data_IF_510296956928
#
_entry.id   IF_510296956928
#
_cell.length_a   1.000
_cell.length_b   1.000
_cell.length_c   1.000
_cell.angle_alpha   90.00
_cell.angle_beta   90.00
_cell.angle_gamma   90.00
#
_symmetry.space_group_name_H-M   'P 1'
#
loop_
_entity.id
_entity.type
_entity.pdbx_description
1 polymer ?
#
# COMPACT_ATOMS: atom_id res chain seq x y z
N UNK A 1 -6.21 3.18 -16.22
CA UNK A 1 -6.74 2.09 -15.20
C UNK A 1 -5.70 1.35 -14.18
N UNK A 2 -5.73 0.78 -13.41
CA UNK A 2 -4.82 0.88 -12.72
C UNK A 2 -4.94 -1.07 -12.28
N UNK A 3 -4.30 -1.59 -11.48
CA UNK A 3 -4.13 -2.96 -11.49
C UNK A 3 -3.34 -3.61 -9.61
N UNK A 4 -3.72 -4.01 -9.14
CA UNK A 4 -3.19 -4.48 -7.86
C UNK A 4 -4.08 -6.19 -7.98
N UNK A 5 -2.31 -6.94 -7.35
CA UNK A 5 -2.23 -8.03 -7.79
C UNK A 5 -1.75 -8.47 -6.17
N UNK A 6 -2.61 -9.55 -5.64
CA UNK A 6 -2.29 -9.95 -4.30
C UNK A 6 -1.29 -10.99 -4.62
N UNK A 7 -0.29 -11.18 -3.37
CA UNK A 7 0.47 -12.38 -3.63
C UNK A 7 -0.06 -12.76 -1.61
N UNK A 8 -0.30 -13.89 -1.70
CA UNK A 8 -1.35 -14.57 -0.34
C UNK A 8 0.09 -14.95 0.57
N UNK A 9 0.91 -15.47 0.10
CA UNK A 9 2.47 -16.34 0.80
C UNK A 9 3.11 -15.55 1.84
N UNK A 10 3.56 -15.90 2.93
CA UNK A 10 4.62 -14.96 3.86
C UNK A 10 5.19 -16.30 4.29
N UNK A 11 6.84 -16.11 4.85
CA UNK A 11 7.66 -17.00 5.37
C UNK A 11 6.71 -16.88 7.30
N UNK A 12 6.64 -15.97 7.61
CA UNK A 12 6.06 -15.81 9.00
C UNK A 12 5.09 -14.63 8.69
N UNK A 13 3.85 -14.68 9.42
CA UNK A 13 3.14 -13.80 9.63
C UNK A 13 2.95 -12.78 10.91
N UNK A 14 3.28 -11.98 10.59
CA UNK A 14 3.73 -10.54 11.72
C UNK A 14 2.79 -10.27 12.74
N UNK A 15 2.90 -10.53 13.77
CA UNK A 15 1.95 -10.29 14.86
C UNK A 15 0.73 -8.99 14.83
N UNK A 16 0.52 -8.29 14.03
CA UNK A 16 -0.05 -7.09 13.64
C UNK A 16 -0.49 -7.63 12.61
N UNK A 17 -0.30 -8.51 11.51
CA UNK A 17 -0.82 -8.27 9.75
C UNK A 17 -2.27 -9.16 10.09
N UNK A 18 -3.46 -7.82 9.68
CA UNK A 18 -4.54 -8.64 9.33
C UNK A 18 -4.36 -8.81 7.45
N UNK A 19 -3.92 -9.05 6.87
CA UNK A 19 -3.65 -8.84 5.67
C UNK A 19 -4.45 -10.45 5.06
N UNK A 20 -4.58 -10.97 4.15
CA UNK A 20 -5.10 -12.13 3.45
C UNK A 20 -4.04 -12.74 3.52
N UNK A 21 -3.17 -13.43 4.29
CA UNK A 21 -1.81 -13.90 4.03
C UNK A 21 -1.75 -15.12 4.82
N UNK A 22 -1.06 -15.81 4.23
CA UNK A 22 -0.83 -17.58 5.00
C UNK A 22 0.83 -18.25 5.00
N UNK A 23 1.14 -18.46 6.59
CA UNK A 23 2.24 -19.22 6.31
C UNK A 23 1.83 -21.25 5.84
N UNK A 24 2.89 -21.45 5.61
CA UNK A 24 2.88 -22.74 5.51
C UNK A 24 1.91 -23.22 3.93
N UNK A 25 1.76 -22.46 3.05
CA UNK A 25 0.95 -22.59 2.19
C UNK A 25 2.27 -22.46 0.69
N UNK A 26 3.32 -22.82 1.17
CA UNK A 26 4.53 -22.87 0.14
C UNK A 26 4.02 -23.36 -1.34
N UNK A 27 3.95 -25.22 -0.93
CA UNK A 27 3.52 -25.89 -2.18
C UNK A 27 2.32 -25.26 -2.76
N UNK A 28 1.50 -24.81 -2.81
CA UNK A 28 0.55 -23.96 -3.64
C UNK A 28 0.88 -22.63 -4.44
N UNK A 29 2.28 -22.49 -4.48
CA UNK A 29 2.77 -21.56 -5.09
C UNK A 29 2.62 -21.96 -6.31
N UNK A 30 3.15 -22.86 -7.04
CA UNK A 30 2.69 -22.97 -8.60
C UNK A 30 1.54 -23.22 -9.25
N UNK A 31 0.59 -23.97 -8.60
CA UNK A 31 -1.23 -23.65 -9.17
C UNK A 31 -1.55 -22.45 -8.92
N UNK A 32 -1.56 -21.69 -7.33
CA UNK A 32 -1.70 -20.19 -7.51
C UNK A 32 -1.28 -19.70 -8.82
N UNK A 33 0.37 -19.53 -8.73
CA UNK A 33 0.38 -18.63 -9.96
C UNK A 33 -0.29 -19.05 -11.46
N UNK A 34 -0.91 -20.22 -11.92
CA UNK A 34 -1.41 -20.92 -12.91
C UNK A 34 -2.42 -20.16 -12.72
N UNK A 35 -3.37 -20.11 -11.64
CA UNK A 35 -4.46 -19.71 -11.14
C UNK A 35 -4.84 -17.93 -11.22
N UNK A 36 -3.92 -17.31 -10.91
CA UNK A 36 -3.67 -15.78 -11.02
C UNK A 36 -3.27 -15.58 -12.45
N UNK A 37 -2.58 -16.26 -13.31
CA UNK A 37 -2.68 -16.19 -14.74
C UNK A 37 -3.78 -16.01 -15.60
N UNK A 38 -4.35 -17.04 -15.24
CA UNK A 38 -5.65 -17.28 -15.28
C UNK A 38 -6.83 -16.34 -15.20
N UNK A 39 -6.79 -15.33 -13.91
CA UNK A 39 -7.27 -14.35 -13.29
C UNK A 39 -7.01 -13.00 -14.28
N UNK A 40 -5.66 -12.73 -14.13
CA UNK A 40 -5.19 -11.58 -14.76
C UNK A 40 -5.27 -11.43 -16.52
N UNK A 41 -5.23 -12.54 -17.51
CA UNK A 41 -5.88 -12.37 -18.87
C UNK A 41 -7.46 -12.29 -18.64
N UNK A 42 -8.19 -12.60 -17.79
CA UNK A 42 -9.99 -12.76 -17.74
C UNK A 42 -9.98 -11.31 -17.07
N UNK A 43 -9.12 -10.41 -16.61
CA UNK A 43 -9.42 -8.81 -15.62
C UNK A 43 -9.12 -8.14 -17.01
N UNK A 44 -8.28 -8.45 -17.27
CA UNK A 44 -7.77 -7.40 -17.98
C UNK A 44 -8.51 -7.55 -19.70
N UNK A 45 -8.48 -8.46 -20.13
CA UNK A 45 -9.28 -8.53 -21.33
C UNK A 45 -11.30 -8.02 -21.20
N UNK A 46 -11.48 -7.28 -20.12
CA UNK A 46 -12.40 -6.69 -19.71
C UNK A 46 -12.50 -5.00 -20.10
N UNK A 47 -11.26 -4.52 -20.34
CA UNK A 47 -11.00 -2.97 -20.49
C UNK A 47 -9.88 -2.65 -21.48
N UNK A 48 -10.00 -1.87 -22.20
CA UNK A 48 -9.24 -1.44 -23.29
C UNK A 48 -8.18 -0.21 -22.69
N UNK A 49 -8.72 -0.09 -21.66
CA UNK A 49 -8.22 1.67 -21.06
C UNK A 49 -6.68 0.69 -20.28
N UNK A 50 -5.41 1.71 -21.10
CA UNK A 50 -4.31 1.41 -20.70
C UNK A 50 -3.91 1.22 -19.34
N UNK A 51 -3.09 0.57 -18.29
CA UNK A 51 -2.96 0.25 -16.97
C UNK A 51 -1.99 1.63 -17.02
N UNK A 52 -2.32 2.75 -16.11
CA UNK A 52 -1.07 3.66 -15.67
C UNK A 52 -0.20 2.70 -14.06
N UNK A 53 -0.43 2.26 -13.67
CA UNK A 53 0.33 0.94 -12.59
C UNK A 53 -0.42 -0.22 -12.27
N UNK A 54 0.61 -1.12 -11.79
CA UNK A 54 0.72 -2.02 -11.65
C UNK A 54 1.39 -2.34 -9.58
N UNK A 55 0.55 -2.75 -8.78
CA UNK A 55 0.97 -2.80 -7.40
C UNK A 55 0.87 -4.32 -7.38
N UNK A 56 1.80 -5.13 -7.46
CA UNK A 56 2.31 -6.39 -6.84
C UNK A 56 2.10 -6.40 -4.66
N UNK A 57 1.32 -6.63 -3.96
CA UNK A 57 1.24 -7.34 -2.45
C UNK A 57 0.69 -8.14 -1.95
N UNK A 58 0.30 -7.66 -0.64
CA UNK A 58 -0.59 -8.17 -0.13
C UNK A 58 0.17 -9.23 1.28
N UNK A 59 0.52 -10.72 1.20
CA UNK A 59 1.59 -11.17 2.11
C UNK A 59 2.94 -10.89 1.61
N UNK A 60 3.70 -11.20 1.37
CA UNK A 60 5.06 -11.34 0.78
C UNK A 60 5.53 -11.72 -0.30
N UNK A 61 5.39 -11.23 -1.47
CA UNK A 61 5.51 -11.55 -3.04
C UNK A 61 6.69 -11.74 -3.20
N UNK A 62 7.93 -11.32 -2.73
CA UNK A 62 9.01 -12.50 -3.13
C UNK A 62 9.82 -12.94 -2.21
N UNK A 63 8.61 -13.96 -2.06
CA UNK A 63 8.50 -15.31 -1.81
C UNK A 63 8.59 -16.07 -2.78
N UNK A 64 7.90 -15.59 -3.82
CA UNK A 64 7.84 -15.99 -5.58
C UNK A 64 9.17 -16.01 -5.59
N UNK A 65 9.15 -17.24 -6.84
CA UNK A 65 10.51 -17.57 -7.82
C UNK A 65 10.56 -15.98 -8.76
N UNK A 66 11.44 -15.68 -9.41
CA UNK A 66 11.85 -14.70 -10.52
C UNK A 66 10.57 -15.22 -11.68
N UNK A 67 10.93 -17.05 -12.35
CA UNK A 67 10.14 -17.35 -13.13
C UNK A 67 8.53 -17.48 -12.77
N UNK A 68 8.28 -17.43 -11.68
CA UNK A 68 6.42 -17.11 -11.35
C UNK A 68 5.99 -15.92 -11.47
N UNK A 69 7.32 -14.91 -11.28
CA UNK A 69 7.27 -12.91 -11.93
C UNK A 69 6.90 -13.30 -13.48
N UNK A 70 7.21 -13.66 -14.43
CA UNK A 70 7.96 -13.71 -15.34
C UNK A 70 6.63 -14.21 -16.11
N UNK A 71 5.86 -15.34 -15.62
CA UNK A 71 4.44 -15.93 -16.05
C UNK A 71 3.50 -14.95 -16.03
N UNK A 72 3.51 -14.31 -14.37
CA UNK A 72 2.85 -13.05 -14.15
C UNK A 72 2.74 -12.29 -15.35
N UNK A 73 4.27 -11.93 -15.77
CA UNK A 73 4.43 -10.36 -16.45
C UNK A 73 4.11 -10.64 -17.93
N UNK A 74 4.63 -12.37 -18.52
CA UNK A 74 4.27 -12.62 -19.34
C UNK A 74 2.27 -12.20 -19.71
N UNK A 75 1.51 -12.83 -18.98
CA UNK A 75 0.72 -12.65 -18.76
C UNK A 75 -0.68 -11.51 -19.01
N UNK A 76 0.49 -10.32 -18.43
CA UNK A 76 0.11 -8.81 -18.28
C UNK A 76 0.37 -8.17 -19.86
N UNK A 77 1.48 -8.57 -20.34
CA UNK A 77 1.61 -8.08 -21.71
C UNK A 77 0.77 -8.33 -22.75
N UNK A 78 0.97 -9.55 -22.67
CA UNK A 78 -0.21 -9.93 -23.63
C UNK A 78 -1.85 -10.00 -23.65
N UNK A 79 -2.08 -9.17 -22.22
CA UNK A 79 -3.47 -8.99 -22.14
C UNK A 79 -3.73 -7.49 -22.13
N UNK A 80 -2.83 -6.69 -21.71
CA UNK A 80 -2.97 -5.09 -21.31
C UNK A 80 -2.07 -4.42 -22.07
N UNK A 81 -2.20 -3.20 -22.48
CA UNK A 81 -1.57 -2.20 -23.16
C UNK A 81 -0.52 -1.64 -22.12
N UNK A 82 0.31 -1.34 -21.19
CA UNK A 82 1.13 -0.16 -20.45
C UNK A 82 0.63 1.27 -20.86
N UNK A 83 0.85 1.88 -19.76
CA UNK A 83 0.93 3.27 -19.91
C UNK A 83 2.49 3.56 -20.24
N UNK A 84 2.97 4.37 -21.11
CA UNK A 84 4.94 4.86 -21.27
C UNK A 84 5.65 5.12 -20.29
N UNK A 85 4.82 5.65 -18.82
CA UNK A 85 5.08 6.01 -17.95
C UNK A 85 4.98 4.95 -16.26
N UNK A 86 4.17 3.62 -17.04
CA UNK A 86 3.58 2.74 -16.05
C UNK A 86 4.51 2.67 -14.74
N UNK A 87 3.90 2.75 -13.36
CA UNK A 87 4.44 2.58 -11.97
C UNK A 87 4.39 0.81 -11.95
N UNK A 88 5.08 0.27 -11.94
CA UNK A 88 5.26 -1.47 -11.57
C UNK A 88 5.94 -1.31 -10.14
N UNK A 89 4.89 -1.72 -9.34
CA UNK A 89 5.71 -1.69 -7.75
C UNK A 89 5.33 -3.05 -7.17
N UNK A 90 6.36 -3.87 -6.66
CA UNK A 90 5.88 -5.06 -5.59
C UNK A 90 6.36 -4.26 -4.17
N UNK A 91 5.95 -5.36 -3.55
CA UNK A 91 6.37 -5.04 -2.14
C UNK A 91 7.48 -6.43 -1.82
N UNK A 92 8.14 -5.91 -1.11
CA UNK A 92 9.41 -7.18 -0.61
C UNK A 92 9.33 -7.42 0.83
N UNK A 93 10.26 -8.13 1.39
CA UNK A 93 10.51 -7.99 2.90
C UNK A 93 12.31 -8.16 2.51
N UNK A 94 12.54 -7.31 3.52
CA UNK A 94 14.29 -7.15 3.66
C UNK A 94 15.28 -8.69 3.34
N UNK A 95 15.11 -9.74 4.46
CA UNK A 95 15.36 -10.89 4.10
C UNK A 95 15.78 -11.56 3.13
N UNK A 96 14.58 -11.52 2.15
CA UNK A 96 14.26 -12.21 0.99
C UNK A 96 15.27 -11.34 0.10
N UNK A 97 15.70 -10.04 0.00
CA UNK A 97 16.27 -9.40 -1.18
C UNK A 97 17.26 -10.65 -1.49
N UNK A 98 17.40 -10.60 -2.89
CA UNK A 98 18.96 -10.88 -3.72
C UNK A 98 19.18 -10.48 -4.96
N UNK A 99 20.38 -10.22 -5.10
CA UNK A 99 20.47 -9.38 -6.42
C UNK A 99 20.28 -10.09 -7.48
N UNK A 100 20.18 -11.63 -7.63
CA UNK A 100 19.45 -12.37 -8.87
C UNK A 100 18.01 -11.71 -8.67
N UNK A 101 17.37 -12.10 -8.28
CA UNK A 101 15.78 -10.99 -7.73
C UNK A 101 15.44 -10.20 -8.36
N UNK A 102 16.16 -9.12 -7.88
CA UNK A 102 16.46 -7.61 -8.00
C UNK A 102 16.21 -7.53 -9.47
N UNK A 103 17.54 -8.30 -10.16
CA UNK A 103 17.73 -8.39 -11.47
C UNK A 103 16.56 -9.33 -12.25
N UNK A 104 15.88 -9.87 -12.13
CA UNK A 104 14.90 -10.60 -12.87
C UNK A 104 13.94 -9.81 -12.82
N UNK A 105 13.21 -8.85 -11.81
CA UNK A 105 12.29 -8.11 -11.80
C UNK A 105 12.55 -6.80 -11.70
N UNK A 106 13.72 -6.44 -12.47
CA UNK A 106 14.46 -5.13 -13.45
C UNK A 106 14.34 -5.75 -14.81
N UNK A 107 14.83 -6.73 -15.19
CA UNK A 107 14.01 -7.26 -16.59
C UNK A 107 13.01 -6.97 -17.28
N UNK A 108 11.95 -7.83 -16.22
CA UNK A 108 10.57 -7.90 -16.12
C UNK A 108 9.79 -6.24 -16.02
N UNK A 109 10.58 -4.60 -16.28
CA UNK A 109 10.22 -3.98 -15.89
C UNK A 109 9.67 -3.22 -14.54
N UNK A 110 9.79 -3.77 -13.53
CA UNK A 110 9.25 -3.22 -12.42
C UNK A 110 10.25 -2.12 -11.99
N UNK A 111 9.80 -1.10 -11.91
CA UNK A 111 10.90 0.01 -11.41
C UNK A 111 10.90 0.75 -10.11
N UNK A 112 9.75 -0.23 -9.18
CA UNK A 112 9.68 0.36 -7.54
C UNK A 112 9.38 -0.53 -6.72
N UNK A 113 10.70 -0.84 -5.42
CA UNK A 113 10.33 -1.84 -4.14
C UNK A 113 9.65 -0.86 -3.17
N UNK A 114 8.87 -1.67 -2.45
CA UNK A 114 8.20 -1.14 -1.00
C UNK A 114 8.90 -2.18 -0.01
N UNK A 115 9.72 -1.77 0.54
CA UNK A 115 10.74 -2.98 1.79
C UNK A 115 9.54 -2.85 2.92
N UNK A 116 9.24 -3.72 3.29
CA UNK A 116 8.35 -3.47 5.22
C UNK A 116 9.67 -3.71 6.22
N UNK A 117 10.17 -2.55 6.72
CA UNK A 117 11.39 -2.26 7.34
C UNK A 117 10.43 -2.49 8.38
N UNK A 118 9.52 -1.31 9.54
CA UNK A 118 8.62 -1.56 10.10
C UNK A 118 9.55 -1.31 11.53
N UNK A 119 10.64 -1.28 11.70
CA UNK A 119 11.40 -0.82 12.58
C UNK A 119 13.02 -1.06 12.50
N UNK A 120 14.10 -0.20 12.77
CA UNK A 120 15.25 -0.37 13.35
C UNK A 120 15.70 -0.82 14.54
N UNK A 121 14.84 -0.76 15.45
CA UNK A 121 14.76 -1.29 16.83
C UNK A 121 14.60 -2.76 16.85
N UNK A 122 15.53 -3.67 17.31
CA UNK A 122 15.24 -4.95 17.94
C UNK A 122 14.04 -5.53 18.91
N UNK A 123 13.74 -4.63 20.01
CA UNK A 123 12.56 -4.45 21.10
C UNK A 123 11.27 -4.21 19.92
N UNK A 124 11.54 -2.95 19.35
CA UNK A 124 9.92 -3.14 18.65
C UNK A 124 10.13 -3.79 17.72
N UNK A 125 10.95 -4.76 16.79
CA UNK A 125 10.50 -5.91 15.56
C UNK A 125 10.47 -6.99 16.83
N UNK A 126 10.72 -7.67 17.88
CA UNK A 126 10.38 -8.37 18.80
C UNK A 126 8.99 -8.11 19.28
N UNK A 127 8.74 -6.85 19.99
CA UNK A 127 7.20 -6.73 20.15
C UNK A 127 6.39 -6.82 18.81
N UNK A 128 6.63 -6.43 17.50
CA UNK A 128 5.47 -6.56 16.32
C UNK A 128 5.70 -7.98 15.70
N UNK A 129 6.21 -9.21 16.03
CA UNK A 129 6.69 -10.70 15.90
C UNK A 129 7.33 -10.30 14.14
N UNK A 130 8.17 -9.70 14.48
CA UNK A 130 8.98 -9.46 12.74
C UNK A 130 9.90 -9.89 13.25
N UNK A 131 10.76 -10.22 12.28
CA UNK A 131 12.25 -11.18 12.04
C UNK A 131 12.67 -10.84 10.55
N UNK A 132 13.81 -9.34 10.90
CA UNK A 132 14.44 -9.72 9.84
C UNK A 132 16.05 -8.53 10.36
N UNK A 133 17.27 -8.29 9.81
CA UNK A 133 18.15 -7.91 10.50
C UNK A 133 17.62 -5.89 10.12
N UNK A 134 18.39 -5.55 11.21
CA UNK A 134 18.33 -3.79 10.88
C UNK A 134 18.93 -3.32 10.67
N UNK A 135 19.94 -3.83 9.90
CA UNK A 135 20.67 -3.17 8.81
C UNK A 135 19.92 -3.11 7.13
N UNK A 136 19.34 -2.66 6.66
CA UNK A 136 18.73 -2.05 5.86
C UNK A 136 19.35 -1.19 4.77
N UNK A 137 20.35 -0.97 4.80
CA UNK A 137 21.36 -0.36 3.60
C UNK A 137 21.95 -0.98 2.53
N UNK A 138 22.39 -2.02 3.38
CA UNK A 138 23.21 -3.19 2.30
C UNK A 138 22.02 -3.85 1.27
N UNK A 139 20.62 -3.96 1.64
CA UNK A 139 19.20 -4.46 1.43
C UNK A 139 18.83 -3.52 -0.11
N UNK A 140 18.98 -2.31 0.38
CA UNK A 140 18.41 -0.73 -0.66
C UNK A 140 19.88 -0.87 -1.60
N UNK A 141 21.32 -0.72 -1.00
CA UNK A 141 21.75 -0.76 -2.36
C UNK A 141 21.60 -2.08 -3.07
N UNK A 142 21.80 -3.13 -2.86
CA UNK A 142 21.34 -4.08 -3.51
C UNK A 142 20.20 -3.78 -4.68
N UNK A 143 19.45 -3.11 -4.19
CA UNK A 143 18.37 -2.87 -5.30
C UNK A 143 18.31 -1.86 -6.29
N UNK A 144 19.44 -0.66 -5.50
CA UNK A 144 19.66 0.33 -6.52
C UNK A 144 20.25 -0.60 -7.41
N UNK A 145 21.57 -1.10 -6.83
CA UNK A 145 22.12 -1.66 -8.25
C UNK A 145 22.02 -2.42 -9.10
N UNK A 146 20.58 -3.29 -8.96
CA UNK A 146 20.11 -3.40 -10.28
C UNK A 146 19.00 -2.53 -11.28
N UNK A 147 19.46 -1.18 -10.65
CA UNK A 147 18.48 -0.52 -11.53
C UNK A 147 17.19 -0.02 -11.33
N UNK A 148 16.80 -0.32 -10.08
CA UNK A 148 14.95 -0.10 -9.61
C UNK A 148 15.49 1.10 -8.87
N UNK A 149 15.78 2.54 -9.54
CA UNK A 149 15.55 3.74 -8.96
C UNK A 149 14.74 3.74 -7.83
N UNK A 150 13.29 3.62 -7.59
CA UNK A 150 12.44 4.05 -6.72
C UNK A 150 12.27 2.83 -5.59
N UNK A 151 12.62 3.61 -4.47
CA UNK A 151 13.15 2.25 -3.07
C UNK A 151 11.92 3.16 -1.89
N UNK A 152 10.43 2.35 -0.99
CA UNK A 152 9.84 3.01 -0.18
C UNK A 152 10.61 1.67 0.90
N UNK A 153 10.33 2.49 2.13
CA UNK A 153 10.41 2.06 3.45
C UNK A 153 8.75 2.01 4.23
N UNK A 154 8.95 1.35 4.51
CA UNK A 154 7.60 1.22 5.48
C UNK A 154 7.75 0.75 7.28
N UNK A 155 7.60 1.78 8.09
CA UNK A 155 7.89 1.77 9.66
C UNK A 155 6.36 1.57 9.86
N UNK A 156 6.50 1.46 11.27
CA UNK A 156 5.14 2.11 12.22
C UNK A 156 5.62 2.36 13.65
N UNK A 157 5.38 3.11 13.94
CA UNK A 157 4.99 4.13 15.23
C UNK A 157 3.54 3.89 15.77
N UNK A 158 3.55 4.30 16.95
CA UNK A 158 2.79 4.17 18.00
C UNK A 158 2.71 3.15 18.91
N UNK A 159 3.68 2.14 18.61
CA UNK A 159 3.81 1.29 19.47
C UNK A 159 3.88 1.37 20.87
N UNK A 160 3.56 0.92 22.15
CA UNK A 160 3.91 1.17 23.36
C UNK A 160 5.30 1.15 24.40
N UNK A 161 6.30 1.16 23.57
CA UNK A 161 7.82 0.90 23.17
C UNK A 161 8.22 2.30 22.66
N UNK A 162 7.31 3.09 21.97
CA UNK A 162 7.61 4.02 21.64
C UNK A 162 7.69 5.34 22.18
N UNK A 163 8.55 6.54 22.43
CA UNK A 163 8.73 8.12 22.57
C UNK A 163 8.98 8.85 21.88
N UNK A 164 9.00 10.27 21.95
CA UNK A 164 9.41 11.43 20.91
C UNK A 164 10.75 11.09 20.40
N UNK A 165 11.58 10.60 21.32
CA UNK A 165 13.44 10.51 21.27
C UNK A 165 13.44 9.10 20.43
N UNK A 166 12.99 7.81 20.68
CA UNK A 166 13.51 6.93 20.44
C UNK A 166 12.87 6.75 18.93
N UNK A 167 11.33 7.65 18.56
CA UNK A 167 11.10 7.99 17.12
C UNK A 167 11.97 8.69 16.43
N UNK A 168 12.52 10.08 16.87
CA UNK A 168 13.62 10.64 15.94
C UNK A 168 14.08 10.18 15.88
N UNK A 169 15.06 9.29 16.32
CA UNK A 169 16.34 8.39 16.43
C UNK A 169 15.96 7.43 15.37
N UNK A 170 14.83 6.76 15.03
CA UNK A 170 14.70 5.52 14.17
C UNK A 170 14.11 6.61 13.09
N UNK A 171 13.55 7.63 12.45
CA UNK A 171 13.51 8.24 11.32
C UNK A 171 15.16 9.36 10.46
N UNK A 172 15.66 9.55 11.60
CA UNK A 172 17.19 10.19 11.49
C UNK A 172 17.80 8.78 10.72
N UNK A 173 17.65 7.20 11.30
CA UNK A 173 18.00 6.10 10.66
C UNK A 173 17.69 6.29 9.14
N UNK A 174 16.13 6.47 9.29
CA UNK A 174 15.15 6.06 7.82
C UNK A 174 15.62 7.55 6.92
N UNK A 175 16.28 8.68 7.27
CA UNK A 175 16.79 10.08 6.72
C UNK A 175 18.36 9.78 5.65
N UNK A 176 19.11 8.65 6.68
CA UNK A 176 20.16 8.08 5.85
C UNK A 176 20.41 7.52 4.70
N UNK A 177 19.01 6.67 4.60
CA UNK A 177 18.99 5.81 3.62
C UNK A 177 19.04 6.15 2.08
N UNK A 178 19.48 5.76 1.11
CA UNK A 178 19.39 6.66 -0.14
C UNK A 178 17.37 5.83 -0.87
N UNK A 179 16.79 6.85 -0.08
CA UNK A 179 15.20 6.43 -0.10
C UNK A 179 14.60 7.70 -0.92
N UNK A 180 13.61 7.61 -1.66
CA UNK A 180 12.78 8.65 -2.19
C UNK A 180 11.85 8.83 -1.44
N UNK A 181 10.57 7.77 -0.84
CA UNK A 181 9.66 7.44 -0.11
C UNK A 181 9.67 6.97 1.45
N UNK A 182 8.71 7.41 1.97
CA UNK A 182 8.47 6.45 3.14
C UNK A 182 6.62 6.11 3.74
N UNK A 183 6.75 4.66 3.63
CA UNK A 183 5.19 5.21 4.59
C UNK A 183 5.44 4.99 6.21
N UNK A 184 4.19 5.50 6.95
CA UNK A 184 4.60 5.37 8.54
C UNK A 184 3.22 5.34 8.52
N UNK A 185 3.03 4.33 9.51
CA UNK A 185 1.38 3.96 9.92
C UNK A 185 2.20 3.91 11.18
N UNK A 186 0.66 4.37 11.80
CA UNK A 186 0.56 4.17 13.30
C UNK A 186 -0.19 2.70 13.79
N UNK A 187 0.18 2.30 14.47
CA UNK A 187 -0.23 0.77 14.64
C UNK A 187 -1.36 1.26 15.17
N UNK A 188 -2.32 0.07 14.65
CA UNK A 188 -3.29 -0.67 15.04
C UNK A 188 -3.31 -1.63 15.16
N UNK A 189 -4.27 -2.27 16.09
CA UNK A 189 -4.38 -3.74 16.54
C UNK A 189 -5.85 -4.33 15.99
N UNK A 190 -5.60 -4.89 15.03
CA UNK A 190 -6.76 -5.55 14.01
C UNK A 190 -7.55 -6.85 14.76
N UNK A 191 -8.48 -7.13 14.58
CA UNK A 191 -9.52 -8.16 14.91
C UNK A 191 -8.64 -9.62 14.78
N UNK A 192 -8.44 -10.40 15.01
CA UNK A 192 -7.51 -11.74 14.63
C UNK A 192 -6.49 -11.97 14.77
N UNK A 193 -5.60 -10.70 15.32
CA UNK A 193 -4.36 -10.77 14.89
C UNK A 193 -3.61 -11.27 16.13
N UNK A 194 -2.37 -11.40 16.11
CA UNK A 194 -1.43 -12.23 17.16
C UNK A 194 -1.54 -11.08 18.68
N UNK A 195 -1.40 -9.98 18.38
CA UNK A 195 -1.02 -8.84 19.06
C UNK A 195 -2.41 -8.57 19.84
N UNK A 196 -3.80 -8.84 18.91
CA UNK A 196 -4.84 -8.89 19.91
C UNK A 196 -5.12 -9.99 20.78
N UNK A 197 -4.88 -11.21 20.23
CA UNK A 197 -4.89 -12.30 21.14
C UNK A 197 -3.91 -12.05 22.46
N UNK A 198 -2.97 -11.97 22.24
CA UNK A 198 -1.65 -11.68 22.98
C UNK A 198 -2.29 -10.03 24.07
N UNK A 199 -3.24 -9.37 23.82
CA UNK A 199 -3.62 -7.92 24.63
C UNK A 199 -2.92 -7.04 24.49
N UNK A 200 -1.58 -7.40 23.67
CA UNK A 200 -1.07 -5.98 23.19
C UNK A 200 -2.34 -5.00 22.83
N UNK A 201 -1.51 -3.47 22.95
CA UNK A 201 -2.09 -2.53 22.70
C UNK A 201 -1.09 -1.24 22.27
N UNK A 202 -1.70 -0.40 21.36
CA UNK A 202 -1.21 0.52 20.68
C UNK A 202 -0.57 1.74 21.95
N UNK A 203 0.19 2.56 21.74
CA UNK A 203 0.39 3.48 22.32
C UNK A 203 -0.51 4.02 23.19
N UNK A 204 -0.62 4.66 24.03
CA UNK A 204 -1.97 5.74 24.43
C UNK A 204 -1.84 7.41 24.38
N UNK A 205 -0.04 7.32 23.47
CA UNK A 205 0.46 8.97 23.20
C UNK A 205 0.35 8.52 21.83
N UNK A 206 -0.50 9.70 21.07
CA UNK A 206 -0.40 9.92 19.70
C UNK A 206 0.84 10.52 19.21
N UNK A 207 1.66 9.97 18.01
CA UNK A 207 3.08 10.43 17.97
C UNK A 207 3.28 11.21 16.58
N UNK A 208 2.05 11.47 15.90
CA UNK A 208 1.61 11.69 14.64
C UNK A 208 2.30 13.04 14.35
N UNK A 209 1.53 13.94 14.73
CA UNK A 209 2.74 15.64 14.73
C UNK A 209 4.32 15.03 14.93
N UNK A 210 5.18 14.55 15.49
CA UNK A 210 6.31 14.02 15.72
C UNK A 210 6.98 13.40 14.60
N UNK A 211 6.16 12.42 13.97
CA UNK A 211 6.60 11.62 12.98
C UNK A 211 6.53 12.56 11.95
N UNK A 212 5.38 13.59 11.60
CA UNK A 212 5.22 14.26 10.46
C UNK A 212 6.43 15.74 10.28
N UNK A 213 6.47 15.97 11.47
CA UNK A 213 7.61 17.27 11.91
C UNK A 213 9.01 16.96 11.31
N UNK A 214 9.51 15.41 11.81
CA UNK A 214 10.41 15.02 11.59
C UNK A 214 10.78 14.88 10.10
N UNK A 215 9.60 14.06 9.57
CA UNK A 215 10.02 13.64 8.18
C UNK A 215 10.21 14.73 7.65
N UNK A 216 9.31 16.15 7.58
CA UNK A 216 9.40 16.96 6.97
C UNK A 216 10.39 17.69 7.05
N UNK A 217 10.73 18.07 8.08
CA UNK A 217 12.54 18.45 8.55
C UNK A 217 13.52 17.44 7.79
N UNK A 218 13.26 16.40 7.21
CA UNK A 218 14.17 16.02 6.26
C UNK A 218 14.03 15.76 5.01
N UNK A 219 13.10 16.62 4.47
CA UNK A 219 12.75 16.88 3.51
C UNK A 219 11.75 15.82 2.16
N UNK A 220 11.19 14.88 3.76
CA UNK A 220 9.78 14.09 3.12
C UNK A 220 8.42 14.84 3.34
N UNK A 221 7.81 15.04 2.27
CA UNK A 221 6.96 15.48 2.62
C UNK A 221 5.50 14.66 2.48
N UNK A 222 4.40 15.18 3.56
CA UNK A 222 3.69 13.98 3.27
C UNK A 222 2.46 14.17 2.40
N UNK A 223 1.74 13.75 1.72
CA UNK A 223 1.30 13.87 0.30
C UNK A 223 -0.24 13.42 0.78
N UNK A 224 -0.29 12.46 1.92
CA UNK A 224 -1.70 11.37 2.34
C UNK A 224 -1.19 11.01 3.79
N UNK A 225 -2.12 10.75 4.32
CA UNK A 225 -2.40 10.32 5.92
C UNK A 225 -1.39 9.72 5.74
N UNK A 226 -0.70 8.54 5.30
CA UNK A 226 0.94 7.84 5.89
C UNK A 226 1.90 8.11 5.20
N UNK A 227 1.97 8.43 3.78
CA UNK A 227 3.12 8.51 3.08
C UNK A 227 3.67 9.81 2.40
N UNK A 228 5.00 9.48 3.01
CA UNK A 228 5.96 10.90 2.46
C UNK A 228 6.60 10.82 1.39
N UNK A 229 6.88 11.60 0.71
CA UNK A 229 7.58 11.60 -0.35
C UNK A 229 8.98 12.58 -0.21
N UNK A 230 9.98 12.34 -0.64
CA UNK A 230 10.72 13.80 -1.42
C UNK A 230 11.02 14.20 -2.45
N UNK A 231 11.28 13.36 -3.80
CA UNK A 231 10.43 13.36 -4.97
C UNK A 231 10.15 12.48 -5.84
N UNK A 232 8.89 11.46 -5.20
CA UNK A 232 8.41 10.51 -6.01
C UNK A 232 7.23 10.20 -5.22
N UNK A 233 5.80 10.48 -5.52
CA UNK A 233 4.38 10.30 -4.96
C UNK A 233 4.14 8.80 -5.82
N UNK A 234 3.46 7.79 -5.26
CA UNK A 234 3.25 6.37 -5.75
C UNK A 234 1.99 6.50 -6.24
N UNK A 235 1.99 6.56 -7.55
CA UNK A 235 1.17 6.70 -8.50
C UNK A 235 -0.37 6.05 -8.17
N UNK A 236 -0.05 4.85 -7.53
CA UNK A 236 -1.05 3.98 -7.32
C UNK A 236 -1.80 4.14 -6.10
N UNK A 237 -1.25 4.60 -4.94
CA UNK A 237 -1.95 5.00 -4.03
C UNK A 237 -2.44 6.31 -4.20
N UNK A 238 -2.36 7.28 -5.04
CA UNK A 238 -3.15 8.40 -5.17
C UNK A 238 -3.90 8.30 -6.25
N UNK A 239 -3.78 7.36 -7.25
CA UNK A 239 -5.24 7.03 -8.09
C UNK A 239 -6.50 6.22 -7.09
N UNK A 240 -6.33 5.41 -5.86
CA UNK A 240 -6.81 4.80 -4.81
C UNK A 240 -7.56 6.10 -4.45
N UNK A 241 -6.89 7.07 -3.20
CA UNK A 241 -6.92 7.91 -3.43
C UNK A 241 -8.30 8.82 -3.93
N UNK A 242 -8.04 9.40 -5.08
CA UNK A 242 -8.68 9.47 -6.19
C UNK A 242 -9.72 9.13 -6.81
N UNK A 243 -10.35 7.97 -5.93
CA UNK A 243 -11.52 6.97 -6.22
C UNK A 243 -11.31 6.48 -8.06
N UNK A 244 -10.01 6.02 -8.52
CA UNK A 244 -10.10 5.75 -10.40
C UNK A 244 -10.40 4.25 -10.00
N UNK A 245 -10.88 4.08 -11.07
CA UNK A 245 -11.58 2.60 -11.49
C UNK A 245 -10.16 1.72 -11.28
N UNK A 246 -9.80 0.39 -10.48
CA UNK A 246 -9.11 -0.45 -10.36
C UNK A 246 -9.28 -2.16 -10.13
N UNK A 247 -8.87 -2.92 -11.23
CA UNK A 247 -8.78 -4.18 -11.17
C UNK A 247 -7.93 -5.15 -9.75
N UNK A 248 -8.68 -5.72 -9.26
CA UNK A 248 -7.91 -6.98 -8.33
C UNK A 248 -7.80 -7.71 -8.92
N UNK A 249 -6.37 -8.92 -9.05
CA UNK A 249 -6.45 -9.99 -8.83
C UNK A 249 -5.57 -10.91 -7.50
N UNK A 250 -5.83 -12.21 -7.86
CA UNK A 250 -5.56 -13.09 -6.60
C UNK A 250 -6.46 -12.97 -5.88
N UNK A 251 -6.10 -14.27 -4.49
CA UNK A 251 -6.66 -14.36 -3.37
C UNK A 251 -7.01 -13.53 -2.42
N UNK A 252 -8.32 -13.16 -2.17
CA UNK A 252 -8.95 -11.73 -1.73
C UNK A 252 -8.32 -10.86 -2.36
N UNK A 253 -8.32 -10.35 -3.31
CA UNK A 253 -8.05 -9.17 -4.32
C UNK A 253 -9.77 -8.55 -3.98
N UNK A 254 -9.85 -7.16 -4.55
CA UNK A 254 -11.04 -7.09 -4.81
C UNK A 254 -10.50 -5.47 -5.78
N UNK A 255 -11.70 -5.91 -6.78
CA UNK A 255 -11.34 -4.28 -7.58
C UNK A 255 -12.75 -4.08 -7.85
N UNK A 256 -12.72 -2.56 -8.40
CA UNK A 256 -14.29 -1.43 -8.72
C UNK A 256 -13.58 -0.95 -9.83
N UNK A 257 -14.84 -1.06 -10.62
CA UNK A 257 -14.71 -1.02 -11.78
C UNK A 257 -16.27 0.14 -12.78
N UNK A 258 -16.19 1.04 -12.60
CA UNK A 258 -17.54 1.64 -12.72
C UNK A 258 -18.41 2.02 -11.00
N UNK A 259 -19.34 1.00 -11.49
CA UNK A 259 -20.62 1.12 -10.00
C UNK A 259 -20.35 -0.17 -9.18
N UNK A 260 -19.43 -1.24 -10.16
CA UNK A 260 -19.42 -2.20 -9.69
C UNK A 260 -17.81 -2.75 -8.45
N UNK A 261 -18.11 -3.20 -7.30
CA UNK A 261 -16.87 -3.79 -6.68
C UNK A 261 -17.08 -5.43 -6.83
N UNK A 262 -15.61 -5.63 -6.50
CA UNK A 262 -15.56 -7.22 -7.22
C UNK A 262 -14.55 -8.04 -6.16
N UNK A 263 -15.36 -9.17 -5.26
CA UNK A 263 -14.63 -9.53 -4.44
C UNK A 263 -14.26 -10.91 -4.95
N UNK A 264 -12.54 -11.25 -4.98
CA UNK A 264 -12.12 -12.64 -5.30
C UNK A 264 -11.95 -13.39 -4.21
N UNK A 265 -12.39 -15.16 -4.17
CA UNK A 265 -12.29 -16.13 -3.03
C UNK A 265 -11.17 -15.87 -1.91
N UNK A 266 -11.55 -15.64 -0.99
CA UNK A 266 -9.82 -15.70 0.43
C UNK A 266 -9.34 -16.72 0.56
N UNK A 267 -9.73 -17.65 0.80
CA UNK A 267 -8.59 -19.09 0.80
C UNK A 267 -8.26 -19.42 -0.52
N UNK A 268 -7.28 -19.21 -0.46
CA UNK A 268 -5.70 -19.91 -1.94
C UNK A 268 -6.69 -21.23 -1.97
N UNK A 269 -7.08 -22.70 -1.74
CA UNK A 269 -7.60 -23.91 -2.09
C UNK A 269 -8.54 -23.01 -3.11
N UNK A 270 -9.77 -22.17 -2.41
CA UNK A 270 -10.66 -21.99 -3.55
C UNK A 270 -10.70 -20.97 -4.99
N UNK A 271 -9.60 -20.30 -4.20
CA UNK A 271 -9.28 -19.33 -5.21
C UNK A 271 -8.45 -20.13 -6.76
N UNK A 272 -7.49 -20.86 -6.26
CA UNK A 272 -7.04 -22.02 -7.35
C UNK A 272 -7.85 -22.88 -8.05
N UNK A 273 -8.97 -23.31 -7.23
CA UNK A 273 -9.92 -24.51 -8.08
C UNK A 273 -11.20 -23.24 -8.94
N UNK A 274 -10.91 -22.10 -8.37
CA UNK A 274 -12.11 -21.23 -9.49
C UNK A 274 -11.47 -20.02 -9.37
N UNK A 275 -10.63 -19.18 -10.02
CA UNK A 275 -10.10 -18.04 -10.03
C UNK A 275 -10.96 -17.15 -10.59
N UNK A 276 -11.81 -17.22 -11.50
CA UNK A 276 -12.42 -16.30 -11.95
C UNK A 276 -14.06 -15.68 -11.38
N UNK A 277 -14.18 -16.96 -10.18
CA UNK A 277 -15.59 -16.45 -9.32
C UNK A 277 -15.33 -14.95 -8.27
N UNK A 278 -16.32 -14.39 -8.62
CA UNK A 278 -16.30 -13.04 -7.77
C UNK A 278 -17.77 -12.68 -7.10
N UNK A 279 -17.66 -12.25 -5.74
CA UNK A 279 -18.87 -11.67 -5.08
C UNK A 279 -18.72 -10.46 -5.74
N UNK A 280 -20.04 -9.77 -6.11
CA UNK A 280 -20.28 -8.66 -6.83
C UNK A 280 -21.15 -7.68 -5.64
N UNK A 281 -20.69 -6.82 -5.50
CA UNK A 281 -21.76 -5.47 -4.95
C UNK A 281 -21.67 -4.44 -5.57
N UNK A 282 -23.25 -4.32 -5.73
CA UNK A 282 -23.10 -2.45 -6.80
C UNK A 282 -23.13 -1.40 -5.58
N UNK A 283 -22.61 -0.51 -6.24
CA UNK A 283 -22.45 0.75 -5.69
C UNK A 283 -23.33 1.95 -5.80
N UNK A 284 -24.34 2.37 -5.20
CA UNK A 284 -24.90 3.55 -5.98
C UNK A 284 -24.22 4.74 -5.83
N UNK A 285 -25.29 5.85 -5.88
CA UNK A 285 -24.60 7.12 -5.86
C UNK A 285 -24.20 7.44 -4.88
N UNK A 286 -24.98 7.69 -3.87
CA UNK A 286 -24.83 7.76 -2.70
C UNK A 286 -22.95 6.81 -2.10
N UNK A 287 -23.30 5.83 -1.82
CA UNK A 287 -21.65 4.58 -1.43
C UNK A 287 -20.54 5.63 -2.56
N UNK A 288 -20.48 5.76 -3.47
CA UNK A 288 -19.41 6.26 -4.63
C UNK A 288 -19.42 7.82 -4.09
N UNK A 289 -19.87 8.65 -3.48
CA UNK A 289 -19.90 10.14 -2.94
C UNK A 289 -19.32 9.54 -2.03
N UNK A 290 -19.48 8.73 -0.91
CA UNK A 290 -19.24 8.92 0.60
C UNK A 290 -17.67 8.27 -0.03
N UNK A 291 -17.24 7.51 -0.51
CA UNK A 291 -15.92 6.75 -0.93
C UNK A 291 -15.16 8.20 -1.18
N UNK A 292 -15.63 8.48 -2.50
CA UNK A 292 -14.73 9.94 -2.79
C UNK A 292 -14.92 11.01 -1.55
N UNK A 293 -15.52 11.38 -1.18
CA UNK A 293 -15.40 11.83 0.50
C UNK A 293 -14.06 11.47 1.29
N UNK A 294 -14.64 10.22 1.57
CA UNK A 294 -13.23 9.93 2.60
C UNK A 294 -12.21 9.34 1.87
N UNK A 295 -11.87 9.09 1.08
CA UNK A 295 -11.00 8.92 0.11
C UNK A 295 -9.92 10.26 -0.01
N UNK A 296 -10.61 11.22 -0.61
CA UNK A 296 -10.34 12.62 -0.92
C UNK A 296 -9.58 13.54 -0.12
N UNK A 297 -9.71 13.33 1.25
CA UNK A 297 -9.59 13.91 2.21
C UNK A 297 -7.85 13.56 2.67
N UNK A 298 -7.97 12.46 2.73
CA UNK A 298 -6.78 11.68 2.93
C UNK A 298 -5.41 12.29 2.31
N UNK A 299 -5.68 12.61 1.04
CA UNK A 299 -4.49 13.01 0.76
C UNK A 299 -4.51 14.34 -0.15
N UNK A 300 -3.59 14.90 -0.82
CA UNK A 300 -3.24 16.14 -1.57
C UNK A 300 -4.40 16.53 -2.98
N UNK A 301 -5.14 15.27 -3.13
CA UNK A 301 -5.97 15.37 -4.29
C UNK A 301 -6.98 16.08 -3.59
N UNK A 302 -7.85 16.08 -2.70
CA UNK A 302 -8.58 16.27 -2.01
C UNK A 302 -9.80 16.24 -2.81
N UNK A 303 -11.21 16.64 -2.22
CA UNK A 303 -12.09 16.41 -2.67
C UNK A 303 -13.07 17.49 -3.51
N UNK A 304 -13.82 17.06 -4.39
CA UNK A 304 -14.17 18.18 -5.76
C UNK A 304 -15.21 18.89 -5.17
N UNK A 305 -15.33 20.45 -5.13
CA UNK A 305 -16.42 21.32 -4.27
C UNK A 305 -17.92 21.22 -4.29
N UNK A 306 -18.12 20.56 -5.50
CA UNK A 306 -19.85 19.99 -6.13
C UNK A 306 -20.15 18.86 -5.58
N UNK A 307 -19.67 18.08 -4.83
CA UNK A 307 -19.77 17.23 -3.51
C UNK A 307 -20.15 17.34 -3.07
N UNK A 308 -19.70 18.93 -1.95
CA UNK A 308 -19.71 19.42 -0.50
C UNK A 308 -21.04 20.31 -0.45
N UNK A 309 -21.11 20.56 0.89
CA UNK A 309 -22.01 22.10 1.07
C UNK A 309 -20.98 22.76 1.13
N UNK A 310 -21.48 24.24 0.76
CA UNK A 310 -20.88 25.26 0.23
C UNK A 310 -21.01 25.90 2.19
N UNK A 311 -21.53 25.90 2.67
CA UNK A 311 -21.56 26.30 4.22
C UNK A 311 -20.63 25.66 4.74
N UNK A 312 -20.57 24.41 5.09
CA UNK A 312 -19.91 23.79 5.84
C UNK A 312 -18.28 23.83 4.80
N UNK A 313 -18.30 24.15 3.89
CA UNK A 313 -17.16 24.16 3.32
C UNK A 313 -16.25 25.49 3.73
N UNK A 314 -17.01 26.60 3.73
CA UNK A 314 -16.67 27.83 4.13
C UNK A 314 -15.85 27.91 5.84
N UNK A 315 -16.85 27.38 6.42
CA UNK A 315 -16.65 26.89 8.15
C UNK A 315 -14.87 26.51 8.21
N UNK A 316 -14.83 25.57 7.45
CA UNK A 316 -13.65 24.83 7.46
C UNK A 316 -12.36 25.78 7.09
N UNK A 317 -12.95 26.18 5.84
CA UNK A 317 -12.02 27.64 5.60
C UNK A 317 -11.26 28.41 6.63
N UNK A 318 -12.46 29.17 7.43
CA UNK A 318 -12.93 30.08 8.55
C UNK A 318 -11.74 29.54 9.35
N UNK A 319 -11.83 28.58 9.83
CA UNK A 319 -11.58 27.83 10.97
C UNK A 319 -9.70 26.96 10.44
N UNK A 320 -9.33 27.73 9.30
CA UNK A 320 -7.65 26.99 8.71
C UNK A 320 -7.92 25.60 8.78
N UNK A 321 -8.88 24.75 8.68
CA UNK A 321 -9.19 23.39 8.70
C UNK A 321 -8.63 22.74 6.90
N UNK A 322 -8.97 24.02 6.57
CA UNK A 322 -9.09 23.31 5.27
C UNK A 322 -8.80 24.44 4.21
N UNK A 323 -8.48 24.29 2.90
CA UNK A 323 -8.15 25.22 1.79
C UNK A 323 -8.85 24.78 0.51
N UNK A 324 -9.07 25.39 -0.64
CA UNK A 324 -9.13 25.76 -2.09
C UNK A 324 -8.07 24.80 -2.88
N UNK A 325 -7.88 24.42 -3.72
CA UNK A 325 -6.61 24.45 -4.73
C UNK A 325 -7.62 24.25 -5.92
N UNK A 326 -7.40 24.01 -7.16
CA UNK A 326 -7.85 23.52 -8.22
C UNK A 326 -9.42 23.03 -8.39
N UNK A 327 -10.49 23.44 -7.87
CA UNK A 327 -11.54 23.37 -7.38
C UNK A 327 -11.84 22.56 -6.38
N UNK A 328 -10.96 21.78 -5.37
CA UNK A 328 -10.99 20.93 -4.46
C UNK A 328 -10.84 21.02 -3.37
N UNK A 329 -11.53 20.24 -1.93
CA UNK A 329 -11.28 20.98 -1.19
C UNK A 329 -10.32 20.38 -0.17
N UNK A 330 -9.05 20.75 -0.16
CA UNK A 330 -8.03 19.99 0.70
C UNK A 330 -7.97 20.40 2.31
N UNK A 331 -7.95 19.43 3.38
CA UNK A 331 -7.50 19.49 4.64
C UNK A 331 -6.08 19.80 4.78
N UNK A 332 -5.68 20.91 6.06
CA UNK A 332 -4.76 21.36 6.42
C UNK A 332 -4.13 20.01 6.97
N UNK A 333 -4.60 19.11 7.76
CA UNK A 333 -4.02 18.07 8.44
C UNK A 333 -4.31 16.68 8.05
N UNK A 334 -4.30 15.95 7.38
CA UNK A 334 -4.34 14.59 6.66
C UNK A 334 -4.84 13.61 8.18
N UNK A 335 -4.07 13.94 9.20
CA UNK A 335 -4.90 12.79 10.26
C UNK A 335 -5.98 13.41 10.79
N UNK A 336 -6.70 14.59 10.82
CA UNK A 336 -8.04 15.17 11.09
C UNK A 336 -8.85 14.73 9.42
N UNK A 337 -8.59 13.97 8.49
CA UNK A 337 -9.40 13.75 7.64
C UNK A 337 -10.85 13.19 7.52
N UNK A 338 -10.59 12.26 8.57
CA UNK A 338 -11.82 11.51 8.71
C UNK A 338 -13.02 12.18 9.68
N UNK A 339 -12.51 12.55 10.21
CA UNK A 339 -13.50 13.53 11.57
C UNK A 339 -13.62 14.72 10.39
N UNK A 340 -13.13 15.59 9.29
CA UNK A 340 -13.60 16.09 8.74
C UNK A 340 -14.80 15.73 7.68
N UNK A 341 -14.21 14.52 7.01
CA UNK A 341 -15.44 13.82 6.37
C UNK A 341 -16.53 13.31 6.92
N UNK A 342 -16.55 13.01 8.38
CA UNK A 342 -18.05 12.88 9.25
C UNK A 342 -18.72 14.05 9.01
N UNK A 343 -17.76 15.30 9.56
CA UNK A 343 -18.54 16.94 9.62
C UNK A 343 -19.42 17.33 8.25
N UNK A 344 -18.61 16.66 7.00
CA UNK A 344 -18.85 17.53 5.90
C UNK A 344 -20.26 16.30 5.09
N UNK A 345 -20.75 15.22 5.90
CA UNK A 345 -21.72 14.42 5.47
C UNK A 345 -23.14 14.89 6.07
#
# INVERSE_FOLDING_TARGET
>A
MILYIHIPFCENKCGYCAFNSYENKHGLKGEYTQALCLDLKHALSQTDEPIESVFIGGGTPNTLSVESFERIFESIYHSARLSSDCEITTEANPELISKAWCQGLKDLGINRLSLGVQSFREDKLLFLERQHSKNIAPVIETILKSGIENVSIDLIYNTPLDNENSLKEELKLAKELPINHLSAYALSVEKNTNLEKNAKKPSCTNFDNVVREALEGFSFKQYEVSNYARNYQVKHNLAYWGAKDYLGCGAGAVGCVANERFYAKKLIENYIKDPLKRQVETLNKQDKRLEKLFLGLRCELGVELSLLDENKVKLLIEENKAFIKNNRLIVSDFFMADEMALWLL
#
